data_IF_903841809628
#
_entry.id   IF_903841809628
#
_cell.length_a   1.000
_cell.length_b   1.000
_cell.length_c   1.000
_cell.angle_alpha   90.00
_cell.angle_beta   90.00
_cell.angle_gamma   90.00
#
_symmetry.space_group_name_H-M   'P 1'
#
loop_
_entity.id
_entity.type
_entity.pdbx_description
1 polymer ?
#
# COMPACT_ATOMS: atom_id res chain seq x y z
N UNK A 1 31.46 -4.56 37.39
CA UNK A 1 30.67 -5.85 37.46
C UNK A 1 29.26 -5.77 36.31
N UNK A 2 29.72 -5.01 35.28
CA UNK A 2 28.81 -4.43 33.84
C UNK A 2 29.60 -5.29 32.66
N UNK A 3 29.92 -6.16 32.31
CA UNK A 3 30.38 -6.42 31.20
C UNK A 3 30.89 -8.30 31.32
N UNK A 4 29.93 -9.19 30.06
CA UNK A 4 29.69 -10.35 30.00
C UNK A 4 28.18 -10.37 29.89
N UNK A 5 28.04 -10.23 29.05
CA UNK A 5 26.09 -11.09 28.74
C UNK A 5 25.69 -10.79 27.33
N UNK A 6 26.55 -10.57 26.77
CA UNK A 6 26.25 -9.92 25.34
C UNK A 6 26.65 -10.71 23.77
N UNK A 7 26.83 -12.41 24.38
CA UNK A 7 28.05 -12.67 23.26
C UNK A 7 27.22 -14.32 22.73
N UNK A 8 25.96 -14.01 22.87
CA UNK A 8 25.24 -15.36 22.37
C UNK A 8 24.53 -15.60 21.54
N UNK A 9 23.67 -14.51 20.89
CA UNK A 9 22.33 -14.54 19.89
C UNK A 9 22.66 -14.20 18.54
N UNK A 10 23.89 -13.77 18.35
CA UNK A 10 24.61 -13.43 16.92
C UNK A 10 25.59 -14.37 15.98
N UNK A 11 25.20 -15.46 15.65
CA UNK A 11 25.65 -16.48 15.10
C UNK A 11 24.37 -17.42 14.76
N UNK A 12 23.59 -17.24 14.35
CA UNK A 12 22.30 -18.54 13.98
C UNK A 12 21.89 -17.69 12.99
N UNK A 13 21.43 -16.16 12.82
CA UNK A 13 21.17 -15.74 11.38
C UNK A 13 21.83 -15.68 10.17
N UNK A 14 23.24 -16.36 10.10
CA UNK A 14 23.76 -17.00 9.00
C UNK A 14 24.08 -18.20 8.02
N UNK A 15 23.06 -18.95 8.55
CA UNK A 15 23.03 -19.50 7.83
C UNK A 15 21.71 -20.39 6.72
N UNK A 16 20.62 -19.81 6.73
CA UNK A 16 19.51 -19.23 6.32
C UNK A 16 19.74 -18.94 4.25
N UNK A 17 20.86 -18.14 4.57
CA UNK A 17 20.88 -17.16 3.38
C UNK A 17 21.70 -18.27 1.90
N UNK A 18 21.95 -19.59 1.90
CA UNK A 18 23.06 -20.05 0.89
C UNK A 18 21.75 -21.07 0.27
N UNK A 19 20.82 -21.18 0.35
CA UNK A 19 20.22 -22.23 -0.46
C UNK A 19 19.25 -22.04 -1.62
N UNK A 20 19.35 -20.57 -1.95
CA UNK A 20 18.31 -20.03 -2.98
C UNK A 20 18.97 -20.15 -4.27
N UNK A 21 19.88 -20.44 -4.75
CA UNK A 21 20.66 -19.83 -5.97
C UNK A 21 20.19 -21.01 -7.43
N UNK A 22 19.28 -22.09 -6.90
CA UNK A 22 19.15 -23.17 -7.86
C UNK A 22 18.09 -23.34 -8.21
N UNK A 23 17.23 -22.80 -8.83
CA UNK A 23 15.76 -23.06 -9.72
C UNK A 23 15.36 -22.84 -10.91
N UNK A 24 15.99 -23.95 -11.78
CA UNK A 24 15.61 -23.86 -13.08
C UNK A 24 14.20 -24.56 -13.64
N UNK A 25 13.24 -23.17 -14.31
CA UNK A 25 12.53 -23.07 -14.85
C UNK A 25 12.20 -23.97 -16.19
N UNK A 26 11.81 -25.56 -16.28
CA UNK A 26 11.72 -25.31 -17.92
C UNK A 26 9.74 -24.87 -17.96
N UNK A 27 9.58 -24.31 -18.76
CA UNK A 27 8.74 -23.97 -19.76
C UNK A 27 8.49 -24.49 -20.97
N UNK A 28 7.13 -25.22 -20.76
CA UNK A 28 6.68 -26.17 -22.06
C UNK A 28 5.74 -24.97 -22.77
N UNK A 29 5.96 -24.86 -24.56
CA UNK A 29 4.70 -23.87 -24.88
C UNK A 29 3.56 -24.88 -25.42
N UNK A 30 2.59 -23.56 -25.48
CA UNK A 30 1.15 -24.49 -26.11
C UNK A 30 0.88 -23.83 -27.42
N UNK A 31 0.33 -24.71 -28.96
CA UNK A 31 0.21 -24.47 -29.82
C UNK A 31 -1.58 -23.40 -30.03
N UNK A 32 -1.51 -22.56 -30.94
CA UNK A 32 -2.41 -21.60 -31.44
C UNK A 32 -3.77 -22.36 -31.79
N UNK A 33 -4.80 -21.53 -31.67
CA UNK A 33 -6.05 -22.61 -31.81
C UNK A 33 -6.47 -21.77 -33.13
N UNK A 34 -7.24 -23.02 -34.07
CA UNK A 34 -7.56 -22.57 -35.75
C UNK A 34 -8.77 -21.44 -36.21
N UNK A 35 -8.38 -20.70 -37.29
CA UNK A 35 -9.46 -19.39 -37.78
C UNK A 35 -10.65 -20.50 -37.93
N UNK A 36 -11.58 -19.35 -37.78
CA UNK A 36 -13.23 -19.56 -38.51
C UNK A 36 -13.13 -19.04 -39.56
N UNK A 37 -13.74 -19.57 -40.24
CA UNK A 37 -14.34 -19.55 -41.98
C UNK A 37 -15.76 -18.40 -41.92
N UNK A 38 -15.32 -16.89 -42.46
CA UNK A 38 -16.71 -16.30 -42.56
C UNK A 38 -17.77 -17.04 -43.55
N UNK A 39 -18.92 -17.37 -43.95
CA UNK A 39 -20.00 -17.29 -44.58
C UNK A 39 -19.94 -15.80 -45.34
N UNK A 40 -20.08 -16.23 -46.82
CA UNK A 40 -20.18 -15.17 -47.99
C UNK A 40 -21.62 -14.85 -47.96
N UNK A 41 -22.51 -13.68 -47.93
CA UNK A 41 -23.31 -13.47 -48.34
C UNK A 41 -24.02 -13.26 -49.18
N UNK A 42 -25.46 -13.42 -49.68
CA UNK A 42 -25.91 -13.15 -51.24
C UNK A 42 -26.76 -11.67 -50.65
N UNK A 43 -26.88 -10.97 -52.27
CA UNK A 43 -27.49 -9.85 -52.32
C UNK A 43 -28.41 -9.92 -52.80
N UNK A 44 -29.48 -9.34 -51.91
CA UNK A 44 -31.29 -9.39 -51.89
C UNK A 44 -31.36 -7.90 -51.95
N UNK A 45 -32.12 -7.55 -53.77
CA UNK A 45 -32.17 -5.84 -53.79
C UNK A 45 -33.81 -5.76 -52.95
N UNK A 46 -33.92 -5.15 -51.84
CA UNK A 46 -34.64 -4.63 -51.63
C UNK A 46 -35.35 -3.72 -52.04
N UNK A 47 -36.88 -3.12 -52.37
CA UNK A 47 -37.19 -2.01 -52.69
C UNK A 47 -37.08 -1.22 -51.61
N UNK A 48 -37.44 0.32 -52.47
CA UNK A 48 -37.09 1.60 -51.37
C UNK A 48 -38.16 1.54 -50.90
N UNK A 49 -38.47 1.85 -49.21
CA UNK A 49 -38.96 2.03 -48.48
C UNK A 49 -39.70 3.58 -49.00
N UNK A 50 -41.42 3.47 -48.49
CA UNK A 50 -41.96 4.73 -48.94
C UNK A 50 -41.85 5.83 -47.44
N UNK A 51 -42.19 7.27 -47.94
CA UNK A 51 -41.45 8.70 -47.29
C UNK A 51 -42.30 8.66 -45.98
N UNK A 52 -43.88 8.22 -45.82
CA UNK A 52 -44.37 8.44 -44.81
C UNK A 52 -43.61 6.81 -43.74
N UNK A 53 -43.28 6.03 -44.04
CA UNK A 53 -42.21 5.30 -43.21
C UNK A 53 -41.28 5.68 -42.88
N UNK A 54 -40.43 6.71 -43.71
CA UNK A 54 -39.00 7.01 -43.44
C UNK A 54 -39.26 8.31 -42.19
N UNK A 55 -40.27 9.23 -42.15
CA UNK A 55 -40.63 10.23 -41.11
C UNK A 55 -41.02 9.09 -40.09
N UNK A 56 -42.09 8.21 -40.07
CA UNK A 56 -42.08 7.35 -38.95
C UNK A 56 -41.12 6.98 -38.41
N UNK A 57 -40.27 6.49 -38.97
CA UNK A 57 -39.06 5.68 -38.27
C UNK A 57 -38.00 6.73 -37.92
N UNK A 58 -37.46 8.12 -38.57
CA UNK A 58 -36.92 9.04 -37.89
C UNK A 58 -37.85 9.93 -36.32
N UNK A 59 -38.84 10.06 -36.21
CA UNK A 59 -39.43 10.72 -35.01
C UNK A 59 -39.08 9.06 -33.76
N UNK A 60 -39.68 7.76 -34.17
CA UNK A 60 -39.31 6.76 -33.52
C UNK A 60 -38.01 6.65 -32.88
N UNK A 61 -36.94 7.01 -34.27
CA UNK A 61 -35.40 6.95 -33.42
C UNK A 61 -34.94 8.14 -32.66
N UNK A 62 -35.70 9.25 -32.79
CA UNK A 62 -35.42 10.48 -32.47
C UNK A 62 -36.15 10.27 -30.68
N UNK A 63 -37.15 9.52 -30.59
CA UNK A 63 -37.57 9.49 -29.44
C UNK A 63 -36.31 8.70 -28.18
N UNK A 64 -36.12 7.33 -29.02
CA UNK A 64 -35.38 6.41 -28.84
C UNK A 64 -34.06 7.19 -28.53
N UNK A 65 -33.68 7.97 -29.22
CA UNK A 65 -31.96 8.69 -28.91
C UNK A 65 -32.67 9.64 -27.41
N UNK A 66 -33.21 10.43 -27.30
CA UNK A 66 -33.36 10.89 -26.34
C UNK A 66 -33.91 10.39 -25.25
N UNK A 67 -34.27 8.92 -24.81
CA UNK A 67 -34.42 7.95 -23.86
C UNK A 67 -33.03 7.42 -23.38
N UNK A 68 -32.24 6.88 -24.60
CA UNK A 68 -31.20 6.54 -23.98
C UNK A 68 -30.43 7.89 -23.71
N UNK A 69 -30.36 9.30 -24.04
CA UNK A 69 -29.50 10.43 -23.36
C UNK A 69 -29.93 10.23 -21.90
N UNK A 70 -31.35 10.16 -21.74
CA UNK A 70 -31.90 10.83 -20.35
C UNK A 70 -31.33 9.65 -19.51
N UNK A 71 -31.01 7.59 -19.98
CA UNK A 71 -30.65 7.33 -19.55
C UNK A 71 -29.32 6.84 -19.41
N UNK A 72 -28.35 7.39 -19.94
CA UNK A 72 -27.38 7.84 -19.86
C UNK A 72 -26.64 8.56 -18.75
N UNK A 73 -27.09 10.07 -18.84
CA UNK A 73 -26.98 11.08 -17.98
C UNK A 73 -27.67 10.20 -16.49
N UNK A 74 -29.11 9.55 -16.55
CA UNK A 74 -29.02 9.22 -14.51
C UNK A 74 -28.23 8.00 -14.31
N UNK A 75 -27.46 7.28 -15.31
CA UNK A 75 -26.44 6.08 -14.95
C UNK A 75 -25.00 6.94 -14.47
N UNK A 76 -24.84 8.08 -15.31
CA UNK A 76 -23.30 9.19 -15.08
C UNK A 76 -23.88 9.89 -13.77
N UNK A 77 -24.97 10.39 -13.45
CA UNK A 77 -25.24 10.68 -12.22
C UNK A 77 -25.16 9.86 -10.88
N UNK A 78 -26.09 9.11 -10.72
CA UNK A 78 -25.65 7.53 -10.02
C UNK A 78 -24.02 7.32 -10.24
N UNK A 79 -23.58 6.92 -11.09
CA UNK A 79 -21.86 6.73 -10.35
C UNK A 79 -21.20 7.93 -10.47
N UNK A 80 -21.68 9.06 -10.45
CA UNK A 80 -21.23 10.23 -9.73
C UNK A 80 -21.18 9.85 -8.33
N UNK A 81 -22.41 10.18 -7.63
CA UNK A 81 -22.92 9.52 -6.48
C UNK A 81 -22.24 9.16 -5.82
N UNK A 82 -22.41 7.93 -6.42
CA UNK A 82 -21.58 6.35 -5.80
C UNK A 82 -20.59 6.81 -5.55
N UNK A 83 -19.22 7.56 -6.67
CA UNK A 83 -17.94 7.71 -6.19
C UNK A 83 -17.25 8.68 -5.27
N UNK A 84 -18.16 9.64 -5.17
CA UNK A 84 -18.83 10.45 -3.06
C UNK A 84 -18.29 9.82 -2.42
N UNK A 85 -19.07 8.72 -2.61
CA UNK A 85 -19.44 8.30 -1.06
C UNK A 85 -18.90 7.00 -0.57
N UNK A 86 -17.59 6.64 -1.76
CA UNK A 86 -15.94 5.73 -1.98
C UNK A 86 -15.41 6.22 -0.86
N UNK A 87 -14.81 5.43 -0.04
CA UNK A 87 -13.56 6.11 0.81
C UNK A 87 -12.35 5.89 -0.23
N UNK A 88 -11.54 6.94 -0.22
CA UNK A 88 -10.08 6.54 -0.42
C UNK A 88 -9.04 7.34 0.73
N UNK A 89 -7.83 6.78 0.18
CA UNK A 89 -6.71 7.11 1.20
C UNK A 89 -6.54 8.03 0.51
N UNK A 90 -6.16 9.49 1.73
CA UNK A 90 -5.55 10.97 1.50
C UNK A 90 -4.09 10.71 1.14
N UNK A 91 -3.77 10.27 2.42
CA UNK A 91 -1.82 10.24 2.64
C UNK A 91 -1.43 8.48 3.08
N UNK A 92 -0.31 8.48 2.30
CA UNK A 92 0.77 6.88 2.79
C UNK A 92 1.96 8.15 3.38
N UNK A 93 2.37 6.58 4.16
CA UNK A 93 3.59 7.06 5.01
C UNK A 93 4.44 5.45 5.12
N UNK A 94 5.47 5.56 4.50
CA UNK A 94 5.82 3.92 4.59
C UNK A 94 7.44 4.25 4.89
N UNK A 95 8.01 3.39 5.27
CA UNK A 95 9.37 2.95 6.71
C UNK A 95 9.78 1.77 5.76
N UNK A 96 11.03 1.87 5.41
CA UNK A 96 11.82 0.97 5.15
C UNK A 96 11.29 -0.30 4.07
N UNK A 97 10.50 0.36 3.55
CA UNK A 97 9.35 -0.51 2.01
C UNK A 97 10.24 -0.99 0.78
N UNK A 98 10.36 -2.05 0.33
CA UNK A 98 10.17 -2.53 -1.01
C UNK A 98 9.39 -1.72 -1.87
N UNK A 99 9.55 -1.89 -2.87
CA UNK A 99 8.61 -1.99 -4.26
C UNK A 99 7.18 -2.84 -4.45
N UNK A 100 6.47 -2.78 -4.74
CA UNK A 100 4.74 -2.62 -4.79
C UNK A 100 4.79 -3.40 -6.56
N UNK A 101 4.95 -3.01 -7.44
CA UNK A 101 4.46 -2.22 -8.36
C UNK A 101 5.48 -2.16 -9.68
N UNK A 102 5.26 -2.50 -10.88
CA UNK A 102 5.95 -2.42 -12.35
C UNK A 102 4.96 -2.00 -13.34
N UNK A 103 4.77 -0.77 -13.83
CA UNK A 103 4.83 0.73 -13.06
C UNK A 103 4.46 1.02 -11.91
N UNK A 104 4.94 2.08 -11.55
CA UNK A 104 4.79 2.51 -10.07
C UNK A 104 3.13 3.36 -9.55
N UNK A 105 2.55 2.19 -8.82
CA UNK A 105 1.21 2.73 -8.55
C UNK A 105 0.66 4.05 -8.40
N UNK A 106 -0.22 5.10 -9.23
CA UNK A 106 -0.19 6.29 -9.01
C UNK A 106 -1.51 6.70 -8.14
N UNK A 107 -2.17 7.84 -7.66
CA UNK A 107 -2.98 8.25 -6.85
C UNK A 107 -3.74 8.91 -8.08
N UNK A 108 -5.16 8.15 -8.51
CA UNK A 108 -5.74 8.13 -9.42
C UNK A 108 -6.50 9.13 -9.29
N UNK A 109 -7.12 9.67 -8.10
CA UNK A 109 -7.70 10.82 -7.55
C UNK A 109 -7.14 12.12 -7.44
N UNK A 110 -5.70 12.09 -8.42
CA UNK A 110 -5.41 13.57 -8.55
C UNK A 110 -4.67 14.14 -9.50
N UNK A 111 -4.62 14.97 -10.52
CA UNK A 111 -4.24 15.44 -11.90
C UNK A 111 -2.49 15.08 -12.10
N UNK A 112 -1.77 15.25 -10.57
CA UNK A 112 -0.34 14.54 -10.79
C UNK A 112 -0.07 13.26 -10.62
N UNK A 113 -1.25 12.04 -10.17
CA UNK A 113 -0.48 10.66 -9.92
C UNK A 113 -0.36 10.80 -8.76
N UNK A 114 0.11 11.54 -8.11
CA UNK A 114 1.12 11.18 -7.15
C UNK A 114 0.64 11.26 -5.32
N UNK A 115 0.57 10.35 -5.00
CA UNK A 115 0.09 10.20 -3.68
C UNK A 115 0.77 10.89 -2.48
N UNK A 116 0.05 11.92 -1.54
CA UNK A 116 0.24 12.47 -0.48
C UNK A 116 1.14 12.16 0.59
N UNK A 117 2.25 12.26 1.60
CA UNK A 117 2.72 11.91 2.42
C UNK A 117 3.98 11.61 2.06
N UNK A 118 5.07 10.70 2.96
CA UNK A 118 6.13 10.62 2.81
C UNK A 118 6.84 8.99 2.62
N UNK A 119 7.57 8.49 1.82
CA UNK A 119 8.41 7.58 1.38
C UNK A 119 9.26 7.44 2.03
N UNK A 120 10.34 6.71 2.77
CA UNK A 120 11.16 7.10 3.49
C UNK A 120 12.24 5.76 3.60
N UNK A 121 13.35 5.69 3.14
CA UNK A 121 14.08 4.47 4.05
C UNK A 121 15.53 5.23 4.69
N UNK A 122 16.41 4.58 5.72
CA UNK A 122 17.19 4.92 5.93
C UNK A 122 18.71 4.19 5.05
N UNK A 123 20.40 5.28 5.25
CA UNK A 123 20.82 4.81 4.44
C UNK A 123 21.97 5.41 5.11
N UNK A 124 23.36 4.90 5.38
CA UNK A 124 24.35 5.01 6.14
C UNK A 124 25.15 5.56 4.81
N UNK A 125 25.91 6.48 4.98
CA UNK A 125 27.10 6.92 3.54
C UNK A 125 28.43 6.58 4.57
N UNK A 126 29.08 5.82 3.82
CA UNK A 126 30.45 5.65 4.22
C UNK A 126 31.31 5.95 3.32
N UNK A 127 32.70 5.99 4.15
CA UNK A 127 34.23 6.23 3.38
C UNK A 127 34.01 7.67 3.42
N UNK A 128 35.59 8.39 3.27
CA UNK A 128 36.21 9.43 3.41
C UNK A 128 35.56 10.16 2.23
N UNK A 129 35.19 9.89 1.24
CA UNK A 129 34.32 10.31 0.18
C UNK A 129 33.11 10.10 -0.31
N UNK A 130 32.57 9.90 0.20
CA UNK A 130 30.88 9.29 0.24
C UNK A 130 30.49 7.84 -0.36
N UNK A 131 32.00 7.32 -0.84
CA UNK A 131 31.88 6.15 -1.91
C UNK A 131 30.92 4.98 -1.69
N UNK A 132 30.88 4.42 -0.58
CA UNK A 132 29.79 3.52 -0.62
C UNK A 132 28.21 3.30 0.51
N UNK A 133 27.40 3.32 0.35
CA UNK A 133 26.18 3.30 1.32
C UNK A 133 25.70 2.01 1.73
N UNK A 134 25.46 2.02 2.88
CA UNK A 134 24.53 0.66 3.58
C UNK A 134 23.03 1.21 3.57
N UNK A 135 22.31 0.43 2.81
CA UNK A 135 20.87 1.03 2.69
C UNK A 135 19.95 -0.11 3.76
N UNK A 136 18.47 0.27 4.33
CA UNK A 136 17.97 -0.78 4.69
C UNK A 136 17.69 -1.74 3.17
N UNK A 137 17.69 -3.00 3.93
CA UNK A 137 17.95 -4.36 3.11
C UNK A 137 16.66 -4.31 2.74
N UNK A 138 15.54 -4.09 3.48
CA UNK A 138 14.11 -4.14 3.32
C UNK A 138 13.42 -3.59 2.19
N UNK A 139 14.59 -1.95 1.88
CA UNK A 139 14.00 -1.01 0.70
C UNK A 139 14.62 -1.88 -0.46
N UNK A 140 16.08 -2.86 -0.62
CA UNK A 140 15.98 -3.11 -1.77
C UNK A 140 15.91 -5.04 -2.00
N UNK A 141 14.51 -5.38 -0.78
CA UNK A 141 14.69 -6.90 -1.23
C UNK A 141 14.22 -7.13 -2.76
N UNK A 142 13.19 -6.26 -3.42
CA UNK A 142 12.66 -6.76 -4.82
C UNK A 142 13.06 -5.92 -5.83
N UNK A 143 12.72 -5.95 -7.30
CA UNK A 143 12.77 -4.77 -8.24
C UNK A 143 11.52 -4.08 -8.88
N UNK A 144 10.28 -3.58 -7.96
CA UNK A 144 8.90 -3.29 -8.20
C UNK A 144 9.57 -1.89 -8.10
N UNK A 145 8.88 -1.37 -8.65
CA UNK A 145 8.71 -0.12 -8.47
C UNK A 145 7.95 0.46 -6.81
N UNK A 146 8.15 1.60 -6.61
CA UNK A 146 7.59 2.04 -4.91
C UNK A 146 6.29 3.21 -6.08
N UNK A 147 5.33 2.98 -5.24
CA UNK A 147 4.20 4.24 -5.48
C UNK A 147 4.58 5.77 -5.55
N UNK A 148 4.14 6.58 -6.47
CA UNK A 148 4.00 7.72 -7.39
C UNK A 148 4.10 9.11 -5.80
N UNK A 149 5.17 8.73 -5.22
CA UNK A 149 4.98 9.60 -3.61
C UNK A 149 6.06 10.19 -3.26
N UNK A 150 6.31 11.32 -2.59
CA UNK A 150 7.11 12.18 -2.16
C UNK A 150 8.35 11.30 -1.60
N UNK A 151 9.60 11.64 -1.44
CA UNK A 151 11.24 10.39 -1.16
C UNK A 151 11.69 10.97 -0.55
N UNK A 152 12.04 10.84 0.82
CA UNK A 152 13.02 10.96 2.06
C UNK A 152 14.08 9.88 2.25
N UNK A 153 15.81 9.79 1.99
CA UNK A 153 16.46 8.83 2.32
C UNK A 153 17.15 9.50 3.47
N UNK A 154 16.84 8.46 4.30
CA UNK A 154 17.47 9.07 6.06
C UNK A 154 18.58 9.33 6.08
N UNK A 155 19.41 10.06 6.26
CA UNK A 155 20.95 10.32 6.75
C UNK A 155 21.04 10.23 8.36
N UNK A 156 22.24 9.87 8.92
CA UNK A 156 22.72 9.64 10.22
C UNK A 156 23.41 11.10 10.19
N UNK A 157 23.43 11.88 11.09
CA UNK A 157 24.56 12.98 11.42
C UNK A 157 24.66 14.11 10.37
N UNK A 158 24.14 13.88 9.15
CA UNK A 158 24.49 14.48 8.24
C UNK A 158 22.70 15.20 7.52
N UNK A 159 23.06 16.02 6.46
CA UNK A 159 21.59 16.13 5.55
C UNK A 159 21.04 14.93 5.02
N UNK A 160 19.61 14.84 5.37
CA UNK A 160 18.96 13.99 4.21
C UNK A 160 18.82 13.90 2.99
N UNK A 161 18.57 13.20 1.78
CA UNK A 161 18.18 13.60 0.37
C UNK A 161 16.37 13.63 0.56
N UNK A 162 15.76 14.19 -0.07
CA UNK A 162 14.30 15.13 -0.40
C UNK A 162 13.87 15.04 -1.48
N UNK A 163 13.25 14.01 -2.45
CA UNK A 163 12.69 14.37 -3.72
C UNK A 163 10.96 14.77 -3.47
N UNK A 164 11.09 15.68 -3.79
CA UNK A 164 9.39 15.97 -3.93
C UNK A 164 8.96 15.22 -5.10
N UNK A 165 7.38 14.58 -4.90
CA UNK A 165 6.72 13.90 -5.79
C UNK A 165 6.91 14.13 -7.43
N UNK A 166 7.14 13.30 -8.08
CA UNK A 166 7.02 11.70 -7.97
C UNK A 166 7.89 11.12 -7.01
N UNK A 167 9.11 11.34 -6.54
CA UNK A 167 9.95 10.90 -5.94
C UNK A 167 11.12 10.14 -6.57
N UNK A 168 11.41 9.56 -6.19
CA UNK A 168 12.37 8.20 -7.40
C UNK A 168 11.72 7.08 -6.77
N UNK A 169 10.95 6.15 -8.03
CA UNK A 169 10.48 4.93 -7.98
C UNK A 169 10.94 4.08 -7.82
N UNK A 170 12.14 4.39 -8.30
CA UNK A 170 13.36 3.26 -8.71
C UNK A 170 13.90 3.32 -7.32
N UNK A 171 14.21 4.23 -6.59
CA UNK A 171 15.15 4.05 -5.79
C UNK A 171 14.75 3.54 -4.59
N UNK A 172 15.56 2.83 -3.64
CA UNK A 172 16.99 2.73 -3.47
C UNK A 172 17.26 1.82 -4.49
N UNK A 173 18.23 1.94 -5.53
CA UNK A 173 18.75 1.15 -6.39
C UNK A 173 20.02 0.82 -6.29
N UNK A 174 20.20 -0.98 -6.42
CA UNK A 174 21.46 -1.48 -6.45
C UNK A 174 22.43 -1.03 -6.91
N UNK A 175 23.77 -1.05 -6.74
CA UNK A 175 24.88 -0.75 -7.14
C UNK A 175 26.71 -1.41 -6.70
N UNK A 176 27.54 -0.92 -7.43
CA UNK A 176 28.11 -1.27 -7.06
C UNK A 176 29.04 -1.38 -5.76
N UNK A 177 28.75 -0.38 -5.11
CA UNK A 177 29.03 0.13 -3.65
C UNK A 177 27.47 0.52 -2.91
N UNK A 178 26.77 -0.47 -3.09
CA UNK A 178 25.27 -0.31 -2.33
C UNK A 178 25.27 -1.61 -1.43
N UNK A 179 25.05 -1.92 -0.36
CA UNK A 179 25.11 -2.83 0.25
C UNK A 179 23.79 -3.06 1.46
N UNK A 180 23.02 -3.83 1.59
CA UNK A 180 22.09 -4.05 2.11
C UNK A 180 22.74 -4.20 3.97
N UNK A 181 22.16 -3.52 4.35
CA UNK A 181 22.36 -3.85 5.96
C UNK A 181 20.87 -4.45 6.71
N UNK A 182 20.54 -4.98 7.24
CA UNK A 182 18.94 -5.11 7.74
C UNK A 182 19.54 -4.32 9.00
N UNK A 183 20.58 -4.04 10.03
CA UNK A 183 20.23 -3.22 11.43
C UNK A 183 19.89 -1.81 10.84
N UNK A 184 19.71 -1.56 10.00
CA UNK A 184 19.25 -0.19 9.45
C UNK A 184 17.87 -0.12 9.58
N UNK A 185 16.87 -1.08 8.81
CA UNK A 185 15.23 -1.73 9.20
C UNK A 185 14.58 -1.40 10.42
N UNK A 186 15.33 -1.06 11.83
CA UNK A 186 14.95 -0.76 13.26
C UNK A 186 14.40 0.61 13.35
N UNK A 187 13.51 0.58 14.30
CA UNK A 187 12.85 2.06 14.90
C UNK A 187 13.81 2.92 15.30
N UNK A 188 14.79 1.95 15.96
CA UNK A 188 16.24 3.14 16.41
C UNK A 188 17.09 3.61 15.35
N UNK A 189 16.37 3.10 14.43
CA UNK A 189 17.31 3.87 13.32
C UNK A 189 16.51 4.66 12.71
N UNK A 190 15.07 4.72 11.94
CA UNK A 190 13.84 5.62 11.69
C UNK A 190 13.97 6.73 12.49
N UNK A 191 13.39 6.25 13.55
CA UNK A 191 12.78 7.72 14.65
C UNK A 191 13.95 8.93 14.73
N UNK A 192 15.49 8.32 15.26
CA UNK A 192 16.10 9.78 15.88
C UNK A 192 16.25 10.35 14.62
N UNK A 193 16.34 9.65 13.36
CA UNK A 193 16.77 10.27 11.67
C UNK A 193 15.65 11.65 11.33
N UNK A 194 14.18 10.85 11.64
CA UNK A 194 13.33 11.61 11.16
C UNK A 194 13.29 12.71 12.50
N UNK A 195 13.97 12.63 13.56
CA UNK A 195 13.54 13.93 14.45
C UNK A 195 14.58 14.61 14.26
N UNK A 196 15.61 14.17 13.56
CA UNK A 196 17.22 15.01 13.67
C UNK A 196 16.91 15.65 11.84
N UNK A 197 16.20 15.32 11.05
CA UNK A 197 16.14 15.51 9.35
C UNK A 197 16.66 16.74 9.44
N UNK A 198 17.88 17.04 8.49
CA UNK A 198 18.09 18.47 7.89
C UNK A 198 17.96 17.88 6.23
N UNK A 199 17.02 19.10 5.84
CA UNK A 199 17.27 19.04 4.60
C UNK A 199 17.80 20.13 3.67
N UNK A 200 19.04 20.35 2.88
CA UNK A 200 19.83 21.52 2.61
C UNK A 200 20.03 22.45 3.53
N UNK A 201 20.92 21.32 4.80
CA UNK A 201 21.51 22.37 6.05
C UNK A 201 20.33 22.64 7.14
N UNK A 202 19.35 22.84 6.44
CA UNK A 202 17.62 23.44 7.73
C UNK A 202 16.83 22.70 7.73
N UNK A 203 16.99 22.36 9.58
CA UNK A 203 16.32 21.06 10.30
C UNK A 203 14.95 21.74 9.44
N UNK A 204 14.09 19.97 9.10
CA UNK A 204 12.77 20.00 8.69
C UNK A 204 12.23 18.93 9.23
N UNK A 205 12.39 18.33 10.39
CA UNK A 205 11.41 17.71 11.49
C UNK A 205 10.08 18.54 11.75
N UNK A 206 9.56 20.10 12.03
CA UNK A 206 8.12 20.47 11.90
C UNK A 206 8.17 21.16 10.70
N UNK A 207 8.44 20.72 9.12
CA UNK A 207 8.05 20.73 8.35
C UNK A 207 7.35 19.98 7.35
N UNK A 208 6.05 20.06 6.51
CA UNK A 208 5.38 18.83 6.12
C UNK A 208 6.02 18.54 4.74
N UNK A 209 6.25 16.82 4.23
CA UNK A 209 5.49 16.06 5.23
C UNK A 209 6.23 15.64 6.05
N UNK A 210 7.87 15.74 6.83
CA UNK A 210 8.25 15.18 7.69
C UNK A 210 7.86 15.27 8.92
N UNK A 211 7.24 16.54 9.40
CA UNK A 211 6.38 16.18 10.83
C UNK A 211 5.15 15.24 10.87
N UNK A 212 4.39 15.23 10.20
CA UNK A 212 4.02 13.55 10.16
C UNK A 212 4.29 12.25 9.80
N UNK A 213 5.51 12.12 8.97
CA UNK A 213 6.59 11.12 9.08
C UNK A 213 7.39 10.66 10.72
N UNK A 214 7.96 11.54 11.01
CA UNK A 214 8.25 11.89 12.62
C UNK A 214 7.13 11.31 13.59
N UNK A 215 5.71 11.31 13.61
CA UNK A 215 4.87 11.36 14.19
C UNK A 215 4.67 9.67 14.22
N UNK A 216 4.20 9.53 12.55
CA UNK A 216 3.58 8.06 12.34
C UNK A 216 4.90 7.18 12.43
N UNK A 217 5.98 7.25 12.03
CA UNK A 217 6.94 5.72 11.94
C UNK A 217 7.22 5.07 13.85
N UNK A 218 6.16 5.77 14.73
CA UNK A 218 5.43 5.14 15.66
C UNK A 218 4.38 4.35 15.48
N UNK A 219 3.66 4.37 14.35
CA UNK A 219 2.52 4.16 14.05
C UNK A 219 2.76 2.58 13.52
N UNK A 220 3.63 3.02 12.88
CA UNK A 220 3.86 1.56 12.12
C UNK A 220 4.79 0.67 12.42
N UNK A 221 5.53 1.05 13.78
CA UNK A 221 6.45 0.08 14.81
C UNK A 221 5.69 -0.11 15.76
N UNK A 222 4.66 0.08 15.85
CA UNK A 222 3.63 -0.19 17.26
C UNK A 222 2.48 -1.19 16.46
N UNK A 223 2.82 -1.35 15.40
CA UNK A 223 1.60 -2.64 15.28
C UNK A 223 2.06 -3.54 15.20
N UNK A 224 3.71 -4.08 15.63
CA UNK A 224 4.07 -5.10 15.75
C UNK A 224 4.23 -5.69 17.80
N UNK A 225 4.00 -4.48 18.59
CA UNK A 225 3.99 -4.28 19.92
C UNK A 225 2.56 -4.83 20.50
N UNK A 226 2.36 -5.66 21.61
CA UNK A 226 1.74 -5.83 22.63
C UNK A 226 0.40 -4.48 22.62
N UNK A 227 -0.92 -4.79 22.12
CA UNK A 227 -1.76 -3.61 22.80
C UNK A 227 -2.12 -2.61 23.57
N UNK A 228 -1.67 -3.00 24.54
CA UNK A 228 -1.23 -2.35 26.23
C UNK A 228 -0.06 -1.64 25.79
N UNK A 229 0.85 -2.25 25.66
CA UNK A 229 2.09 -1.45 24.88
C UNK A 229 1.96 -0.52 24.08
N UNK A 230 1.55 -0.63 22.73
CA UNK A 230 1.00 -0.03 22.04
C UNK A 230 0.45 1.41 22.51
N UNK A 231 -0.75 1.31 23.33
CA UNK A 231 -1.62 2.31 23.66
C UNK A 231 -1.14 2.96 24.62
N UNK A 232 0.39 2.45 25.78
CA UNK A 232 1.18 3.40 26.31
C UNK A 232 2.21 4.28 25.94
N UNK A 233 2.42 3.86 24.74
CA UNK A 233 3.79 4.89 23.62
C UNK A 233 2.86 5.73 23.18
N UNK A 234 1.53 5.35 22.55
CA UNK A 234 0.69 6.39 21.73
C UNK A 234 -0.21 7.51 22.76
N UNK A 235 -0.37 7.62 23.56
CA UNK A 235 -0.59 8.24 24.44
C UNK A 235 0.62 9.14 25.38
N UNK A 236 1.95 8.33 25.59
CA UNK A 236 2.87 9.22 25.74
C UNK A 236 3.71 10.19 24.68
N UNK A 237 3.78 9.78 23.54
CA UNK A 237 4.66 10.22 22.19
C UNK A 237 4.07 10.58 21.53
N UNK A 238 2.26 9.97 21.35
CA UNK A 238 1.30 11.00 20.06
C UNK A 238 0.22 11.60 20.22
N UNK A 239 -0.04 12.39 21.77
CA UNK A 239 -0.98 12.90 22.33
C UNK A 239 -1.88 13.13 21.30
N UNK A 240 -3.39 12.72 21.22
CA UNK A 240 -4.61 12.97 20.58
C UNK A 240 -4.76 11.68 19.74
N UNK A 241 -3.88 10.79 19.47
CA UNK A 241 -4.24 9.92 19.04
C UNK A 241 -4.14 8.52 19.37
N UNK A 242 -5.55 8.05 19.03
CA UNK A 242 -5.89 6.67 19.91
C UNK A 242 -6.41 5.17 19.35
N UNK A 243 -5.98 4.04 19.99
CA UNK A 243 -5.97 3.20 19.09
C UNK A 243 -7.55 2.55 19.48
N UNK A 244 -8.47 2.43 18.17
CA UNK A 244 -9.69 2.18 18.42
C UNK A 244 -10.41 0.65 17.74
N UNK A 245 -9.27 0.76 16.67
CA UNK A 245 -9.61 -1.07 16.50
C UNK A 245 -8.13 -1.72 16.30
N UNK A 246 -8.03 -3.19 16.79
CA UNK A 246 -7.43 -3.89 16.47
C UNK A 246 -7.60 -5.17 15.95
N UNK A 247 -7.37 -5.86 14.74
CA UNK A 247 -8.17 -7.05 14.44
C UNK A 247 -6.79 -8.07 14.06
N UNK A 248 -6.90 -9.36 14.23
CA UNK A 248 -5.60 -9.97 14.00
C UNK A 248 -6.07 -11.11 13.17
N UNK A 249 -5.38 -11.64 11.75
CA UNK A 249 -5.90 -12.34 10.93
C UNK A 249 -4.75 -13.68 11.68
N UNK A 250 -5.06 -14.89 11.98
CA UNK A 250 -4.32 -15.80 12.57
C UNK A 250 -3.83 -17.15 11.91
N UNK A 251 -2.84 -17.15 10.88
CA UNK A 251 -2.92 -18.53 10.30
C UNK A 251 -1.62 -19.42 10.05
N UNK A 252 -1.79 -20.70 9.71
CA UNK A 252 -0.33 -21.54 9.85
C UNK A 252 -1.14 -22.39 11.24
N UNK A 253 0.16 -23.35 11.53
CA UNK A 253 0.02 -23.99 12.78
C UNK A 253 1.62 -24.15 13.39
N UNK A 254 1.57 -24.39 14.56
CA UNK A 254 2.71 -24.96 14.89
C UNK A 254 4.05 -23.81 15.06
N UNK A 255 4.94 -24.23 14.24
CA UNK A 255 6.54 -23.49 13.90
C UNK A 255 5.51 -22.79 12.67
N UNK A 256 4.41 -22.62 12.09
CA UNK A 256 4.12 -22.07 10.95
C UNK A 256 3.09 -21.14 11.75
N UNK A 257 2.90 -21.34 12.75
CA UNK A 257 2.01 -19.73 13.26
C UNK A 257 2.34 -18.37 12.73
N UNK A 258 1.13 -17.87 12.41
CA UNK A 258 1.45 -16.50 11.79
C UNK A 258 0.47 -15.51 12.35
N UNK A 259 0.48 -14.09 12.32
CA UNK A 259 -0.28 -13.15 13.13
C UNK A 259 -0.51 -11.62 12.52
N UNK A 260 -1.09 -11.56 12.03
CA UNK A 260 -0.82 -10.27 10.90
C UNK A 260 -2.20 -9.02 11.82
N UNK A 261 -1.42 -8.05 12.36
CA UNK A 261 -2.44 -7.63 13.25
C UNK A 261 -2.48 -6.16 12.02
N UNK A 262 -3.49 -5.72 12.13
CA UNK A 262 -4.18 -4.50 11.39
C UNK A 262 -5.02 -3.71 12.62
N UNK A 263 -4.59 -2.42 12.78
CA UNK A 263 -4.50 -1.47 13.72
C UNK A 263 -5.25 -0.20 13.04
N UNK A 264 -6.59 0.65 13.35
CA UNK A 264 -7.17 1.58 13.37
C UNK A 264 -6.75 2.71 14.24
N UNK A 265 -6.24 3.87 13.73
CA UNK A 265 -6.27 4.68 14.75
C UNK A 265 -7.14 6.05 14.74
N UNK A 266 -7.53 6.60 15.60
CA UNK A 266 -8.11 8.04 15.57
C UNK A 266 -7.75 9.31 16.67
N UNK A 267 -7.45 10.17 15.42
CA UNK A 267 -7.13 11.26 16.10
C UNK A 267 -8.06 12.04 16.82
N UNK A 268 -8.24 12.27 17.94
CA UNK A 268 -9.53 13.06 18.81
C UNK A 268 -10.09 14.13 17.79
N UNK A 269 -9.68 15.00 17.69
CA UNK A 269 -10.11 16.66 17.46
C UNK A 269 -10.12 16.54 15.88
N UNK A 270 -9.76 16.12 14.99
CA UNK A 270 -9.90 15.98 13.49
C UNK A 270 -10.61 14.38 12.94
N UNK A 271 -10.60 14.04 13.60
CA UNK A 271 -11.26 12.04 13.17
C UNK A 271 -10.63 11.65 12.32
N UNK A 272 -9.20 12.04 12.21
CA UNK A 272 -8.49 11.43 10.86
C UNK A 272 -7.84 10.29 11.32
N UNK A 273 -7.82 9.26 10.39
CA UNK A 273 -7.38 7.93 11.16
C UNK A 273 -6.57 7.52 10.24
N UNK A 274 -5.45 6.47 10.72
CA UNK A 274 -4.20 6.11 10.29
C UNK A 274 -4.65 4.28 10.16
N UNK A 275 -5.13 4.14 8.72
CA UNK A 275 -4.70 2.40 8.77
C UNK A 275 -3.30 1.70 9.11
N UNK A 276 -3.08 0.81 9.84
CA UNK A 276 -1.48 0.79 10.07
C UNK A 276 -1.39 -0.83 9.93
N UNK A 277 -1.13 -1.95 8.92
CA UNK A 277 -0.81 -2.84 8.73
C UNK A 277 0.28 -3.31 9.21
N UNK A 278 0.68 -4.47 9.72
CA UNK A 278 1.87 -5.24 10.39
C UNK A 278 2.48 -5.59 9.13
N UNK A 279 4.08 -5.73 9.12
CA UNK A 279 5.05 -6.28 8.20
C UNK A 279 5.22 -7.46 9.04
N UNK A 280 6.13 -8.52 8.10
CA UNK A 280 6.64 -9.04 8.57
C UNK A 280 7.32 -9.72 10.45
N UNK A 281 6.61 -10.11 10.94
CA UNK A 281 6.55 -10.43 12.33
C UNK A 281 7.17 -11.92 12.70
N UNK A 282 7.07 -12.82 11.69
CA UNK A 282 7.81 -13.96 11.86
C UNK A 282 8.73 -14.52 10.63
N UNK A 283 9.91 -14.22 11.19
CA UNK A 283 11.00 -14.30 10.14
C UNK A 283 11.20 -16.10 9.50
N UNK A 284 11.03 -17.00 10.40
CA UNK A 284 10.74 -18.28 9.71
C UNK A 284 9.49 -18.73 8.83
N UNK A 285 8.42 -17.95 8.22
CA UNK A 285 7.77 -18.06 7.55
C UNK A 285 7.36 -16.97 6.28
N UNK A 286 6.99 -16.01 7.40
CA UNK A 286 6.45 -14.78 6.24
C UNK A 286 7.82 -14.46 5.35
N UNK A 287 9.08 -14.93 5.75
CA UNK A 287 9.90 -14.58 4.64
C UNK A 287 9.42 -14.99 3.30
N UNK A 288 8.92 -16.39 3.34
CA UNK A 288 8.76 -16.84 1.91
C UNK A 288 7.84 -16.17 1.36
N UNK A 289 6.72 -15.49 2.15
CA UNK A 289 5.88 -15.15 1.07
C UNK A 289 6.14 -14.00 0.35
N UNK A 290 7.41 -13.14 1.27
CA UNK A 290 7.91 -11.97 0.32
C UNK A 290 8.65 -12.38 -0.57
N UNK A 291 9.45 -13.67 -0.45
CA UNK A 291 9.97 -14.25 -1.51
C UNK A 291 9.35 -14.51 -2.93
N UNK A 292 7.61 -14.53 -2.83
CA UNK A 292 7.26 -14.99 -4.35
C UNK A 292 6.83 -13.37 -4.95
N UNK A 293 8.01 -13.18 -5.72
CA UNK A 293 8.44 -11.99 -6.46
C UNK A 293 8.20 -12.96 -8.36
N UNK A 294 6.65 -12.95 -8.16
CA UNK A 294 6.52 -12.92 -9.53
C UNK A 294 5.08 -11.95 -9.93
N UNK A 295 5.14 -11.10 -11.09
CA UNK A 295 3.76 -10.26 -11.36
C UNK A 295 2.71 -10.96 -11.62
N UNK A 296 1.56 -10.12 -10.51
CA UNK A 296 0.11 -10.98 -10.69
C UNK A 296 -0.67 -9.17 -11.30
N UNK A 297 -1.94 -9.46 -11.13
CA UNK A 297 -2.96 -8.50 -11.05
C UNK A 297 -3.45 -8.17 -9.67
N UNK A 298 -3.62 -6.84 -9.91
CA UNK A 298 -4.66 -6.19 -8.43
C UNK A 298 -5.39 -5.45 -8.79
N UNK A 299 -6.74 -5.13 -8.77
CA UNK A 299 -7.43 -3.63 -8.68
C UNK A 299 -7.10 -2.82 -10.23
N UNK A 300 -6.96 -3.74 -11.61
CA UNK A 300 -6.99 -3.13 -12.46
C UNK A 300 -5.30 -2.68 -13.25
N UNK A 301 -4.30 -3.15 -11.95
CA UNK A 301 -2.96 -3.41 -11.91
C UNK A 301 -2.65 -4.08 -12.73
N UNK A 302 -1.24 -4.28 -13.56
CA UNK A 302 -0.83 -5.83 -13.86
C UNK A 302 0.29 -6.25 -13.98
N UNK A 303 0.99 -5.74 -12.92
CA UNK A 303 2.57 -6.03 -12.96
C UNK A 303 3.01 -5.49 -11.28
N UNK A 304 1.85 -6.47 -9.79
CA UNK A 304 1.53 -6.53 -8.88
C UNK A 304 2.74 -7.72 -8.17
N UNK A 305 3.57 -6.86 -7.48
CA UNK A 305 4.09 -8.30 -6.79
C UNK A 305 3.64 -9.21 -6.19
N UNK A 306 2.92 -10.30 -6.44
CA UNK A 306 2.27 -11.43 -5.94
C UNK A 306 1.80 -11.32 -4.69
N UNK A 307 3.22 -11.81 -3.83
CA UNK A 307 3.16 -11.82 -1.86
C UNK A 307 2.69 -10.86 -1.75
N UNK A 308 2.88 -9.31 -1.56
CA UNK A 308 2.03 -8.76 -0.98
C UNK A 308 0.86 -8.15 -1.13
N UNK A 309 -0.01 -8.91 -2.88
CA UNK A 309 -1.19 -8.84 -3.07
C UNK A 309 -1.91 -10.03 -2.27
N UNK A 310 -1.47 -11.10 -2.58
CA UNK A 310 -2.08 -11.79 -1.82
C UNK A 310 -2.14 -11.98 -0.17
N UNK A 311 -1.16 -11.51 0.62
CA UNK A 311 -1.57 -10.77 1.82
C UNK A 311 -2.57 -9.76 2.53
N UNK A 312 -1.88 -9.00 1.13
CA UNK A 312 -3.17 -7.77 1.57
C UNK A 312 -4.43 -8.30 1.20
N UNK A 313 -4.94 -9.11 0.05
CA UNK A 313 -6.24 -9.57 -0.65
C UNK A 313 -6.66 -10.78 0.85
N UNK A 314 -5.79 -11.59 1.60
CA UNK A 314 -6.62 -12.34 2.82
C UNK A 314 -6.42 -11.74 4.03
N UNK A 315 -6.07 -10.25 4.33
CA UNK A 315 -6.52 -9.88 5.71
C UNK A 315 -7.85 -8.78 5.27
N UNK A 316 -7.66 -8.09 3.70
CA UNK A 316 -9.15 -7.69 3.77
C UNK A 316 -10.48 -8.63 3.36
N UNK A 317 -10.33 -9.93 2.88
CA UNK A 317 -11.17 -10.75 3.18
C UNK A 317 -11.36 -11.21 4.48
N UNK A 318 -10.42 -11.71 5.02
CA UNK A 318 -11.06 -11.78 6.89
C UNK A 318 -11.10 -10.72 7.49
N UNK A 319 -10.90 -9.92 7.57
CA UNK A 319 -10.91 -8.59 8.68
C UNK A 319 -12.08 -7.36 7.97
N UNK A 320 -12.07 -6.98 6.54
CA UNK A 320 -13.02 -6.12 6.13
C UNK A 320 -14.48 -5.99 6.51
N UNK A 321 -15.33 -6.88 7.00
CA UNK A 321 -16.47 -7.14 7.73
C UNK A 321 -16.29 -6.34 8.99
N UNK A 322 -15.41 -6.52 9.51
CA UNK A 322 -15.25 -5.74 11.04
C UNK A 322 -14.70 -4.64 10.77
N UNK A 323 -13.95 -4.25 9.62
CA UNK A 323 -13.29 -2.75 10.04
C UNK A 323 -13.82 -1.92 8.61
N UNK A 324 -14.66 -2.13 7.77
CA UNK A 324 -15.46 -1.30 6.81
C UNK A 324 -16.66 -0.39 7.87
N UNK A 325 -16.98 -0.82 9.16
CA UNK A 325 -18.23 -0.16 9.79
C UNK A 325 -17.42 1.25 10.77
N UNK A 326 -15.92 0.82 11.16
CA UNK A 326 -15.19 1.55 11.55
C UNK A 326 -14.51 2.45 10.75
N UNK A 327 -13.84 2.26 9.32
CA UNK A 327 -13.55 2.92 8.51
C UNK A 327 -14.40 4.07 8.02
N UNK A 328 -15.62 3.87 8.02
CA UNK A 328 -16.41 4.86 7.64
C UNK A 328 -16.91 5.70 8.61
N UNK A 329 -16.41 5.68 10.11
CA UNK A 329 -16.16 7.09 11.00
C UNK A 329 -15.28 7.58 10.62
N UNK A 330 -14.16 8.04 9.89
CA UNK A 330 -13.24 8.60 9.59
C UNK A 330 -13.00 9.77 8.82
N UNK A 331 -12.85 10.52 9.25
CA UNK A 331 -12.86 12.39 8.43
C UNK A 331 -11.97 11.57 7.58
N UNK A 332 -10.68 11.66 7.40
CA UNK A 332 -9.84 11.29 6.50
C UNK A 332 -8.91 10.24 6.76
N UNK A 333 -9.16 9.20 5.94
CA UNK A 333 -7.91 8.04 5.71
C UNK A 333 -6.55 8.40 5.19
N UNK A 334 -5.46 7.48 6.20
CA UNK A 334 -4.03 7.50 6.44
C UNK A 334 -3.80 5.75 6.14
N UNK A 335 -2.96 6.00 4.97
CA UNK A 335 -2.32 4.78 5.47
C UNK A 335 -0.86 4.68 5.63
N UNK A 336 -0.10 3.69 7.03
CA UNK A 336 1.19 3.86 7.19
C UNK A 336 1.60 2.48 7.43
N UNK A 337 2.69 1.92 7.12
CA UNK A 337 3.10 0.91 6.70
C UNK A 337 5.11 0.99 6.96
N UNK A 338 5.17 -0.16 7.90
CA UNK A 338 6.70 -0.46 7.82
C UNK A 338 6.95 -1.60 7.28
N UNK A 339 7.92 -1.92 6.83
CA UNK A 339 8.75 -3.13 5.67
C UNK A 339 7.36 -3.49 4.82
N UNK A 340 7.62 -4.74 4.93
CA UNK A 340 5.95 -6.00 4.05
C UNK A 340 4.73 -4.86 3.81
N UNK A 341 4.62 -4.10 5.26
CA UNK A 341 3.07 -2.99 5.49
C UNK A 341 3.25 -2.13 4.36
N UNK A 342 4.21 -1.28 3.78
CA UNK A 342 4.19 -0.62 3.17
C UNK A 342 3.90 -0.62 1.57
N UNK A 343 4.36 -1.83 1.21
CA UNK A 343 3.94 -2.17 -0.69
C UNK A 343 2.28 -2.47 -0.08
N UNK A 344 1.76 -3.05 0.69
CA UNK A 344 0.54 -2.97 1.19
C UNK A 344 -0.46 -2.20 1.44
N UNK A 345 0.46 -0.85 1.92
CA UNK A 345 -0.64 0.46 1.66
C UNK A 345 -0.56 0.89 0.39
N UNK A 346 0.06 0.99 0.01
CA UNK A 346 0.61 1.33 -1.86
C UNK A 346 -0.34 0.22 -2.31
N UNK A 347 -0.71 -0.81 -2.39
CA UNK A 347 -1.98 -1.53 -3.23
C UNK A 347 -3.06 -1.21 -2.42
N UNK A 348 -3.13 -1.04 -1.48
CA UNK A 348 -4.41 -0.91 -0.60
C UNK A 348 -5.35 0.72 -1.03
N UNK A 349 -3.88 2.02 -1.14
CA UNK A 349 -4.57 2.68 -1.44
C UNK A 349 -4.72 3.01 -2.84
N UNK A 350 -3.99 2.98 -4.17
CA UNK A 350 -3.86 2.64 -5.46
C UNK A 350 -5.12 1.89 -5.66
N UNK A 351 -5.58 0.79 -5.52
CA UNK A 351 -6.96 0.04 -5.23
C UNK A 351 -7.95 1.08 -4.66
N UNK A 352 -7.65 1.52 -3.95
CA UNK A 352 -8.90 2.40 -3.34
C UNK A 352 -9.26 3.57 -4.27
N UNK A 353 -8.16 3.73 -4.20
CA UNK A 353 -8.13 5.84 -5.19
C UNK A 353 -8.60 5.42 -6.41
N UNK A 354 -8.31 3.92 -7.19
CA UNK A 354 -8.42 3.67 -8.61
C UNK A 354 -10.00 3.75 -8.87
N UNK A 355 -11.07 3.65 -8.10
CA UNK A 355 -12.02 3.13 -7.93
C UNK A 355 -12.71 2.14 -8.82
N UNK A 356 -11.72 1.15 -8.92
CA UNK A 356 -12.64 0.39 -9.94
C UNK A 356 -13.77 -0.60 -9.98
N UNK A 357 -14.58 -0.12 -9.84
CA UNK A 357 -15.65 -0.54 -9.65
C UNK A 357 -16.21 -1.36 -10.38
N UNK A 358 -16.30 -2.66 -9.84
CA UNK A 358 -16.76 -3.75 -10.55
C UNK A 358 -15.75 -4.53 -10.56
N UNK A 359 -14.08 -4.51 -10.62
CA UNK A 359 -13.46 -5.44 -10.44
C UNK A 359 -13.01 -6.18 -8.75
N UNK A 360 -13.37 -6.85 -8.45
CA UNK A 360 -13.03 -8.02 -7.54
C UNK A 360 -12.41 -7.68 -6.07
N UNK A 361 -10.94 -7.20 -6.91
CA UNK A 361 -10.01 -6.90 -6.22
C UNK A 361 -10.34 -5.70 -4.68
N UNK A 362 -11.56 -4.37 -5.60
CA UNK A 362 -11.81 -3.09 -5.14
C UNK A 362 -13.42 -3.63 -4.58
N UNK A 363 -13.60 -4.50 -5.34
CA UNK A 363 -15.19 -5.08 -4.71
C UNK A 363 -14.96 -5.52 -3.12
N UNK A 364 -13.62 -6.18 -3.09
CA UNK A 364 -13.50 -6.70 -1.30
C UNK A 364 -12.89 -5.56 -0.54
N UNK A 365 -11.98 -4.62 -0.84
CA UNK A 365 -11.65 -3.65 -0.47
C UNK A 365 -12.30 -2.31 -0.08
N UNK A 366 -13.16 -2.09 -0.81
CA UNK A 366 -14.10 -0.91 -0.96
C UNK A 366 -14.40 -0.03 0.68
N UNK A 367 -14.87 0.85 0.27
CA UNK A 367 -15.69 0.95 2.03
C UNK A 367 -16.70 2.28 1.57
N UNK A 368 -17.79 2.73 2.21
CA UNK A 368 -18.23 3.95 2.15
C UNK A 368 -18.10 4.97 3.27
N UNK A 369 -17.53 6.24 2.96
CA UNK A 369 -17.63 7.42 3.54
C UNK A 369 -18.96 7.12 4.42
N UNK A 370 -18.81 7.35 5.73
CA UNK A 370 -20.00 7.63 6.67
C UNK A 370 -19.69 9.34 7.23
N UNK A 371 -20.79 9.63 8.23
CA UNK A 371 -20.00 10.54 9.21
C UNK A 371 -19.53 10.22 9.88
N UNK A 372 -18.01 11.34 9.92
CA UNK A 372 -16.89 10.85 11.00
C UNK A 372 -17.59 10.93 11.95
N UNK A 373 -16.89 10.23 12.90
CA UNK A 373 -17.91 9.87 14.54
C UNK A 373 -16.15 9.51 15.04
N UNK A 374 -16.63 9.95 17.32
CA UNK A 374 -15.46 9.71 17.34
C UNK A 374 -15.43 8.44 17.78
N UNK A 375 -14.94 7.56 17.93
CA UNK A 375 -14.84 6.12 17.89
C UNK A 375 -14.29 5.73 19.44
N UNK A 376 -14.69 5.22 20.32
CA UNK A 376 -14.32 4.12 21.56
C UNK A 376 -13.14 3.99 21.59
N UNK A 377 -12.59 4.15 22.39
CA UNK A 377 -10.68 3.67 22.30
C UNK A 377 -11.06 1.98 22.71
N UNK A 378 -10.20 1.21 21.70
CA UNK A 378 -10.07 -0.35 22.06
C UNK A 378 -10.01 -0.69 23.44
N UNK A 379 -10.78 -1.48 23.88
CA UNK A 379 -10.91 -1.64 25.12
C UNK A 379 -10.14 -2.32 25.83
N UNK A 380 -9.10 -3.39 24.71
CA UNK A 380 -8.40 -5.06 25.56
C UNK A 380 -8.98 -6.00 25.19
N UNK A 381 -8.16 -6.68 24.93
CA UNK A 381 -8.66 -8.73 25.13
C UNK A 381 -9.43 -8.68 26.15
N UNK A 382 -10.89 -8.84 26.32
CA UNK A 382 -11.47 -9.37 27.72
C UNK A 382 -10.18 -10.49 28.32
N UNK A 383 -9.67 -10.38 29.28
CA UNK A 383 -9.14 -11.42 30.20
C UNK A 383 -10.05 -12.82 29.84
N UNK A 384 -9.39 -14.03 29.37
CA UNK A 384 -10.17 -15.17 28.90
C UNK A 384 -9.74 -16.28 30.27
#
# INVERSE_FOLDING_TARGET
>A
FRAVLGGRRRRLALLGALACLLGVSLLLARPPPPRRREPRGGKVHAAAPDVAEVESLRALALVRARAAAGAKDKAHRNSTLQADLLGIVHELYTYGSPGSATPAIEDNQRPDGCFRGLRSYTEDVLGAFNESKQIDAAALVNRYEHAKMPLAVLHWGRDSHYVPCPGRTDWPARGNRVFEEWRLHWEDDYTPRLQHITINGKPSVTVEPFAKASAFVLLAYKSYDHPERAKWQLARHLPGWRLVVREVRSSGSGSLYDSDPVMLLQEVRTLDCALVFAGTNNGGNELFSSLEDYPTGYCGYKHVHAGYRNELWQLTKALWPRLRPKLAKCNRMLCVGHSMAGPMCELFAGCANRMAVGDPDFEQQKWLRGTPELMPEWPGVPPY
#
